data_IF_601610927965
#
_entry.id   IF_601610927965
#
_cell.length_a   1.000
_cell.length_b   1.000
_cell.length_c   1.000
_cell.angle_alpha   90.00
_cell.angle_beta   90.00
_cell.angle_gamma   90.00
#
_symmetry.space_group_name_H-M   'P 1'
#
loop_
_entity.id
_entity.type
_entity.pdbx_description
1 polymer ?
#
# COMPACT_ATOMS: atom_id res chain seq x y z
N UNK A 1 -23.20 1.54 7.94
CA UNK A 1 -23.06 2.40 7.27
C UNK A 1 -24.36 1.37 6.22
N UNK A 2 -24.99 2.66 5.62
CA UNK A 2 -26.31 2.68 4.94
C UNK A 2 -25.34 2.65 3.23
N UNK A 3 -26.75 1.96 2.49
CA UNK A 3 -26.59 2.10 1.05
C UNK A 3 -25.71 3.78 0.35
N UNK A 4 -26.46 5.00 0.74
CA UNK A 4 -26.01 6.02 0.63
C UNK A 4 -24.69 6.65 1.10
N UNK A 5 -24.68 5.97 2.00
CA UNK A 5 -23.02 6.09 2.57
C UNK A 5 -21.97 5.24 1.79
N UNK A 6 -22.50 4.10 1.30
CA UNK A 6 -21.51 3.58 0.68
C UNK A 6 -21.46 3.89 -1.30
N UNK A 7 -22.29 4.81 -1.16
CA UNK A 7 -22.25 5.15 -2.72
C UNK A 7 -21.24 6.38 -2.67
N UNK A 8 -21.29 7.02 -1.34
CA UNK A 8 -19.87 8.11 -1.27
C UNK A 8 -18.53 7.45 -1.42
N UNK A 9 -18.26 6.47 -0.49
CA UNK A 9 -17.12 5.36 -0.58
C UNK A 9 -16.58 4.89 -1.66
N UNK A 10 -17.90 4.56 -2.80
CA UNK A 10 -17.64 4.02 -4.21
C UNK A 10 -17.17 5.33 -5.06
N UNK A 11 -17.33 6.49 -4.87
CA UNK A 11 -16.94 7.76 -5.77
C UNK A 11 -15.82 8.30 -5.16
N UNK A 12 -15.75 8.28 -4.12
CA UNK A 12 -14.18 8.45 -3.32
C UNK A 12 -13.07 7.49 -3.66
N UNK A 13 -13.34 6.10 -4.27
CA UNK A 13 -12.33 5.04 -4.23
C UNK A 13 -12.67 5.16 -5.99
N UNK A 14 -13.25 5.49 -6.55
CA UNK A 14 -12.94 6.19 -7.96
C UNK A 14 -12.58 7.29 -8.45
N UNK A 15 -12.77 8.43 -7.41
CA UNK A 15 -11.79 9.34 -7.52
C UNK A 15 -10.54 9.16 -7.48
N UNK A 16 -9.79 8.43 -6.27
CA UNK A 16 -8.53 7.98 -5.93
C UNK A 16 -8.12 7.22 -6.74
N UNK A 17 -8.57 6.03 -7.83
CA UNK A 17 -8.35 5.29 -8.91
C UNK A 17 -8.04 5.60 -10.07
N UNK A 18 -9.31 6.82 -10.73
CA UNK A 18 -9.10 7.68 -11.22
C UNK A 18 -7.74 8.35 -11.53
N UNK A 19 -7.39 9.23 -10.84
CA UNK A 19 -6.30 10.16 -10.08
C UNK A 19 -4.93 9.38 -10.56
N UNK A 20 -4.90 8.18 -9.85
CA UNK A 20 -4.14 7.21 -10.36
C UNK A 20 -3.86 6.31 -11.88
N UNK A 21 -4.53 6.37 -12.19
CA UNK A 21 -4.48 6.05 -13.88
C UNK A 21 -4.37 6.87 -14.87
N UNK A 22 -5.03 8.69 -14.00
CA UNK A 22 -4.54 9.25 -15.40
C UNK A 22 -2.94 10.15 -15.39
N UNK A 23 -2.33 9.97 -14.01
CA UNK A 23 -1.00 10.60 -13.88
C UNK A 23 -0.34 9.15 -14.87
N UNK A 24 0.42 9.92 -16.24
CA UNK A 24 1.52 9.53 -17.22
C UNK A 24 2.48 8.51 -17.15
N UNK A 25 3.26 8.84 -15.38
CA UNK A 25 3.94 9.01 -14.47
C UNK A 25 3.87 7.56 -13.55
N UNK A 26 3.57 6.41 -13.77
CA UNK A 26 3.46 5.23 -13.12
C UNK A 26 4.75 5.05 -12.35
N UNK A 27 5.67 5.55 -12.40
CA UNK A 27 6.88 5.02 -11.39
C UNK A 27 6.83 6.05 -10.49
N UNK A 28 5.92 7.28 -10.80
CA UNK A 28 5.86 8.37 -9.62
C UNK A 28 4.84 7.69 -8.50
N UNK A 29 3.67 6.82 -8.68
CA UNK A 29 2.78 6.51 -7.89
C UNK A 29 3.43 4.98 -7.43
N UNK A 30 3.74 4.03 -8.28
CA UNK A 30 4.44 2.74 -7.16
C UNK A 30 5.44 3.30 -6.44
N UNK A 31 6.14 4.58 -6.46
CA UNK A 31 6.91 5.09 -5.60
C UNK A 31 6.40 5.83 -4.53
N UNK A 32 5.95 6.93 -4.68
CA UNK A 32 4.45 7.03 -3.32
C UNK A 32 4.19 5.82 -2.69
N UNK A 33 3.78 4.65 -3.20
CA UNK A 33 2.80 4.15 -2.56
C UNK A 33 3.43 3.28 -1.81
N UNK A 34 4.60 2.98 -2.47
CA UNK A 34 5.99 1.89 -1.50
C UNK A 34 6.66 3.19 -0.35
N UNK A 35 6.60 4.10 -0.49
CA UNK A 35 6.92 5.48 0.42
C UNK A 35 5.68 5.29 1.22
N UNK A 36 4.42 5.46 1.35
CA UNK A 36 3.38 5.46 1.97
C UNK A 36 3.20 4.18 3.23
N UNK A 37 3.19 3.00 2.40
CA UNK A 37 3.53 1.93 2.56
C UNK A 37 4.55 1.47 3.65
N UNK A 38 5.83 2.29 3.48
CA UNK A 38 6.97 1.83 4.19
C UNK A 38 6.76 2.59 5.43
N UNK A 39 6.22 4.13 5.24
CA UNK A 39 6.00 5.05 6.14
C UNK A 39 4.94 4.39 6.88
N UNK A 40 4.08 3.62 6.68
CA UNK A 40 3.05 3.28 7.75
C UNK A 40 3.57 1.89 8.92
N UNK A 41 4.58 1.66 7.72
CA UNK A 41 5.39 -0.05 8.51
C UNK A 41 6.02 0.44 9.77
N UNK A 42 6.98 1.38 9.23
CA UNK A 42 7.79 2.23 10.23
C UNK A 42 6.72 2.41 11.94
N UNK A 43 5.75 3.06 11.39
CA UNK A 43 4.94 3.56 12.85
C UNK A 43 4.47 2.16 13.25
N UNK A 44 3.68 1.32 12.86
CA UNK A 44 2.85 -0.21 13.45
C UNK A 44 4.29 -1.30 13.48
N UNK A 45 5.23 -1.49 12.19
CA UNK A 45 5.65 -2.62 12.60
C UNK A 45 7.41 -2.66 12.47
N UNK A 46 8.04 -1.41 13.11
CA UNK A 46 9.25 -1.07 12.62
C UNK A 46 10.38 -2.04 12.79
N UNK A 47 10.44 -2.99 13.55
CA UNK A 47 11.47 -4.12 13.75
C UNK A 47 10.78 -5.02 12.25
N UNK A 48 9.79 -5.70 12.47
CA UNK A 48 10.18 -6.51 11.15
C UNK A 48 10.05 -5.58 9.71
N UNK A 49 9.96 -4.47 9.90
CA UNK A 49 10.06 -4.23 8.42
C UNK A 49 11.81 -3.97 8.19
N UNK A 50 12.62 -3.30 9.54
CA UNK A 50 13.85 -3.51 9.32
C UNK A 50 14.46 -4.52 9.51
N UNK A 51 14.26 -5.79 10.11
CA UNK A 51 14.70 -6.75 9.40
C UNK A 51 14.62 -7.97 8.73
N UNK A 52 13.01 -7.73 7.89
CA UNK A 52 12.79 -8.25 6.21
C UNK A 52 13.41 -7.59 5.84
N UNK A 53 13.34 -6.40 4.93
CA UNK A 53 14.23 -5.51 4.44
C UNK A 53 15.47 -6.19 3.64
N UNK A 54 17.02 -6.36 4.15
CA UNK A 54 18.00 -6.75 3.36
C UNK A 54 17.65 -8.44 3.04
N UNK A 55 16.82 -8.95 3.38
CA UNK A 55 16.04 -10.71 2.88
C UNK A 55 14.97 -10.47 1.58
N UNK A 56 14.22 -9.33 1.53
CA UNK A 56 13.05 -9.07 0.73
C UNK A 56 13.20 -7.71 -0.15
N UNK A 57 12.48 -8.17 -1.27
CA UNK A 57 13.21 -6.75 -2.42
C UNK A 57 12.07 -5.65 -2.22
N UNK A 58 10.25 -6.73 -1.58
CA UNK A 58 9.35 -5.31 -1.87
C UNK A 58 9.57 -4.72 -0.64
N UNK A 59 10.12 -4.96 0.87
CA UNK A 59 10.50 -4.87 2.22
C UNK A 59 11.45 -3.81 1.88
N UNK A 60 12.43 -4.18 1.03
CA UNK A 60 14.02 -3.06 0.80
C UNK A 60 13.28 -1.59 0.40
N UNK A 61 12.58 -1.73 -1.02
CA UNK A 61 12.06 -0.91 -1.39
C UNK A 61 11.28 0.41 -0.50
N UNK A 62 10.44 -0.20 0.40
CA UNK A 62 9.62 0.27 1.37
C UNK A 62 10.44 1.37 1.82
N UNK A 63 11.15 -0.08 2.92
CA UNK A 63 11.76 0.87 3.95
C UNK A 63 13.13 1.78 3.30
N UNK A 64 13.62 2.09 2.15
CA UNK A 64 14.79 2.52 1.14
C UNK A 64 13.23 3.93 1.20
N UNK A 65 12.81 3.86 0.61
CA UNK A 65 11.72 4.88 0.02
C UNK A 65 11.30 5.83 1.12
N UNK A 66 10.89 5.21 2.08
CA UNK A 66 10.46 5.86 3.34
C UNK A 66 11.71 6.74 4.26
N UNK A 67 12.59 5.89 4.29
CA UNK A 67 14.25 6.70 5.14
C UNK A 67 14.13 8.30 3.83
N UNK A 68 14.47 7.55 2.80
CA UNK A 68 14.71 8.39 1.77
C UNK A 68 13.70 9.99 2.11
N UNK A 69 12.62 9.49 1.95
CA UNK A 69 11.37 10.62 2.60
C UNK A 69 11.33 11.67 3.52
N UNK A 70 11.83 10.29 4.99
CA UNK A 70 12.14 11.24 6.03
C UNK A 70 13.25 12.12 5.97
N UNK A 71 14.49 11.67 5.40
CA UNK A 71 15.71 12.38 5.15
C UNK A 71 15.06 14.00 4.27
N UNK A 72 14.74 14.15 3.06
CA UNK A 72 14.20 14.73 2.31
C UNK A 72 13.13 15.87 3.30
N UNK A 73 12.46 15.23 4.28
CA UNK A 73 11.52 16.13 4.83
C UNK A 73 12.16 16.94 6.54
N UNK A 74 12.52 16.15 6.35
CA UNK A 74 13.92 16.72 8.01
C UNK A 74 13.44 15.95 8.74
N UNK A 75 12.00 14.97 8.67
CA UNK A 75 11.42 14.32 9.89
C UNK A 75 12.31 13.22 10.43
N UNK A 76 12.53 13.48 11.79
CA UNK A 76 13.25 12.82 12.61
C UNK A 76 13.08 11.15 12.60
N UNK A 77 14.64 10.58 12.47
CA UNK A 77 14.90 8.96 12.05
C UNK A 77 14.92 8.57 13.72
N UNK A 78 14.60 7.09 14.02
CA UNK A 78 14.35 6.71 15.02
C UNK A 78 16.19 6.29 15.23
N UNK A 79 16.13 5.58 16.42
CA UNK A 79 17.94 4.93 16.41
C UNK A 79 17.93 3.31 15.33
N UNK A 80 17.09 2.95 15.80
CA UNK A 80 17.24 1.44 14.86
C UNK A 80 17.40 2.03 13.18
N UNK A 81 15.74 3.03 12.46
CA UNK A 81 16.02 3.16 11.58
C UNK A 81 17.61 3.93 11.78
N UNK A 82 18.20 4.96 12.11
CA UNK A 82 19.41 5.27 11.80
C UNK A 82 20.63 4.29 11.70
N UNK A 83 20.52 3.63 12.30
CA UNK A 83 21.34 2.76 12.25
C UNK A 83 21.70 1.84 11.66
N UNK A 84 20.38 1.61 10.72
CA UNK A 84 19.97 0.63 9.41
C UNK A 84 20.61 1.20 8.31
N UNK A 85 20.55 2.28 7.83
CA UNK A 85 20.45 3.25 7.29
C UNK A 85 22.18 3.90 6.86
N UNK A 86 22.61 3.63 8.77
CA UNK A 86 24.50 4.46 8.26
C UNK A 86 25.05 2.92 7.41
N UNK A 87 24.36 1.46 8.27
CA UNK A 87 24.81 0.40 7.35
C UNK A 87 24.53 0.58 5.77
N UNK A 88 23.37 0.65 5.71
CA UNK A 88 23.18 0.82 4.31
C UNK A 88 23.88 1.70 3.61
N UNK A 89 24.37 3.02 4.03
CA UNK A 89 24.86 3.94 3.24
C UNK A 89 26.57 3.63 3.48
N UNK A 90 27.03 2.76 4.38
CA UNK A 90 28.33 1.75 4.30
C UNK A 90 28.50 0.86 3.48
N UNK A 91 27.50 0.40 2.33
CA UNK A 91 27.49 -0.85 1.47
C UNK A 91 27.20 -2.30 2.71
N UNK A 92 26.73 -2.28 3.96
CA UNK A 92 27.05 -3.70 4.53
C UNK A 92 25.58 -3.88 4.72
N UNK A 93 24.91 -3.41 3.80
CA UNK A 93 23.34 -4.00 4.02
C UNK A 93 23.18 -4.04 1.68
N UNK A 94 23.59 -5.20 1.81
CA UNK A 94 23.45 -5.66 0.05
C UNK A 94 22.00 -5.65 -0.49
N UNK A 95 21.82 -5.02 -1.75
CA UNK A 95 20.30 -5.37 -2.23
C UNK A 95 19.75 -6.75 -2.23
N UNK A 96 18.89 -7.16 -1.89
CA UNK A 96 18.39 -8.47 -2.35
C UNK A 96 17.90 -8.42 -3.37
N UNK A 97 17.92 -9.60 -4.45
CA UNK A 97 17.85 -10.20 -5.78
C UNK A 97 16.28 -10.47 -5.65
N UNK A 98 15.86 -8.96 -7.07
CA UNK A 98 14.55 -9.44 -7.37
C UNK A 98 14.33 -10.98 -7.92
N UNK A 99 13.16 -11.87 -7.22
CA UNK A 99 13.21 -13.41 -7.81
C UNK A 99 12.46 -12.75 -9.28
N UNK A 100 13.13 -12.77 -10.21
CA UNK A 100 12.87 -12.59 -11.46
C UNK A 100 11.55 -13.29 -11.81
N UNK A 101 10.17 -12.84 -12.51
CA UNK A 101 9.20 -13.24 -12.64
C UNK A 101 8.06 -12.25 -13.31
N UNK A 102 7.35 -12.80 -13.96
CA UNK A 102 6.62 -11.83 -15.09
C UNK A 102 6.17 -10.34 -14.00
N UNK A 103 6.50 -9.15 -14.29
CA UNK A 103 6.09 -8.18 -13.66
C UNK A 103 4.33 -8.53 -13.91
N UNK A 104 3.98 -8.78 -12.44
CA UNK A 104 2.38 -9.10 -11.89
C UNK A 104 2.01 -7.58 -12.01
N UNK A 105 0.72 -7.13 -12.59
CA UNK A 105 0.00 -5.91 -12.66
C UNK A 105 0.35 -5.10 -11.37
N UNK A 106 1.54 -4.02 -11.09
CA UNK A 106 2.13 -3.87 -10.15
C UNK A 106 1.47 -2.27 -9.63
N UNK A 107 1.07 -2.05 -10.71
CA UNK A 107 0.32 -0.35 -10.77
C UNK A 107 -0.79 -0.46 -10.39
N UNK A 108 -1.75 -1.71 -10.90
CA UNK A 108 -3.02 -2.20 -10.37
C UNK A 108 -2.90 -2.36 -9.16
N UNK A 109 -2.61 -3.28 -8.30
CA UNK A 109 -1.97 -4.25 -7.02
C UNK A 109 -1.63 -2.78 -5.95
N UNK A 110 -0.94 -1.72 -6.70
CA UNK A 110 -0.41 -0.64 -5.79
C UNK A 110 -1.66 0.46 -5.57
N UNK A 111 -2.22 0.83 -6.84
CA UNK A 111 -3.42 0.98 -6.73
C UNK A 111 -4.72 0.86 -6.08
N UNK A 112 -4.61 -0.26 -5.49
CA UNK A 112 -5.73 -1.21 -4.68
C UNK A 112 -5.17 -1.51 -3.68
N UNK A 113 -3.96 -1.02 -3.39
CA UNK A 113 -3.73 -1.14 -1.64
C UNK A 113 -3.49 0.38 -1.20
N UNK A 114 -2.81 1.51 -1.91
CA UNK A 114 -3.32 2.39 -1.45
C UNK A 114 -5.04 3.19 -1.16
N UNK A 115 -5.76 2.78 -2.32
CA UNK A 115 -7.00 3.31 -1.95
C UNK A 115 -7.69 2.22 -0.93
N UNK A 116 -7.60 1.10 -0.92
CA UNK A 116 -7.81 0.37 1.09
C UNK A 116 -7.15 1.15 1.89
N UNK A 117 -6.33 1.68 1.77
CA UNK A 117 -5.43 2.56 2.96
C UNK A 117 -5.67 4.03 3.30
N UNK A 118 -6.26 4.80 2.04
CA UNK A 118 -6.93 5.65 2.16
C UNK A 118 -8.15 5.66 2.61
N UNK A 119 -9.54 4.57 2.17
CA UNK A 119 -10.78 4.53 2.68
C UNK A 119 -10.82 3.95 3.90
N UNK A 120 -9.73 3.18 4.58
CA UNK A 120 -9.66 2.50 5.99
C UNK A 120 -9.52 4.30 6.56
N UNK A 121 -8.32 4.50 6.10
CA UNK A 121 -8.13 6.01 7.08
C UNK A 121 -8.60 7.02 6.86
N UNK A 122 -9.77 7.33 5.72
CA UNK A 122 -10.40 8.66 5.48
C UNK A 122 -12.00 8.47 6.15
N UNK A 123 -12.52 7.23 5.68
CA UNK A 123 -13.77 7.10 5.67
C UNK A 123 -14.58 5.95 7.09
N UNK A 124 -13.03 5.61 7.50
CA UNK A 124 -13.47 4.21 8.79
C UNK A 124 -14.13 3.31 8.25
N UNK A 125 -13.99 2.77 7.42
CA UNK A 125 -14.44 1.52 6.59
C UNK A 125 -13.50 0.45 6.75
N UNK A 126 -13.46 -0.70 7.17
CA UNK A 126 -12.97 -2.05 7.61
C UNK A 126 -12.01 -2.16 5.70
N UNK A 127 -11.10 -2.55 5.72
CA UNK A 127 -10.54 -3.25 4.77
C UNK A 127 -11.32 -4.33 4.02
N UNK A 128 -11.82 -4.86 4.83
CA UNK A 128 -12.15 -6.42 4.17
C UNK A 128 -13.77 -6.33 4.96
N UNK A 129 -14.31 -7.12 4.14
CA UNK A 129 -16.26 -7.60 5.58
C UNK A 129 -15.72 -8.27 6.29
N UNK A 130 -16.21 -8.33 7.22
CA UNK A 130 -16.31 -9.78 8.33
C UNK A 130 -17.65 -10.54 8.48
N UNK A 131 -17.62 -11.72 8.47
CA UNK A 131 -18.57 -12.40 8.64
C UNK A 131 -19.55 -11.70 9.47
N UNK A 132 -19.79 -11.27 10.35
CA UNK A 132 -20.89 -10.61 11.85
C UNK A 132 -21.29 -9.57 11.32
N UNK A 133 -20.72 -8.36 10.92
CA UNK A 133 -21.41 -6.75 11.22
C UNK A 133 -21.74 -5.88 9.65
N UNK A 134 -20.63 -6.22 8.64
CA UNK A 134 -20.77 -5.27 7.34
C UNK A 134 -20.86 -6.42 6.14
N UNK A 135 -21.76 -5.70 5.15
CA UNK A 135 -22.18 -6.27 3.92
C UNK A 135 -20.62 -5.23 3.19
N UNK A 136 -20.28 -3.85 3.52
CA UNK A 136 -19.96 -2.81 2.80
C UNK A 136 -18.62 -3.21 3.58
N UNK A 137 -17.44 -3.19 2.39
CA UNK A 137 -15.96 -2.85 2.59
C UNK A 137 -14.73 -2.22 2.16
N UNK A 138 -13.99 -1.59 2.25
CA UNK A 138 -12.98 -0.78 1.15
C UNK A 138 -12.85 -2.01 0.07
N UNK A 139 -12.84 -3.47 -0.02
CA UNK A 139 -12.66 -3.66 -1.16
C UNK A 139 -13.61 -3.69 -2.09
N UNK A 140 -14.84 -3.83 -1.49
CA UNK A 140 -16.21 -3.68 -1.89
C UNK A 140 -16.19 -2.79 -3.28
N UNK A 141 -16.09 -1.17 -2.36
CA UNK A 141 -16.20 0.04 -2.70
C UNK A 141 -15.09 0.07 -4.09
N UNK A 142 -13.50 -0.15 -3.85
CA UNK A 142 -12.91 -0.42 -4.74
C UNK A 142 -13.52 -1.43 -6.41
N UNK A 143 -13.67 -2.21 -5.74
CA UNK A 143 -14.40 -3.60 -7.02
C UNK A 143 -15.38 -3.10 -7.74
N UNK A 144 -16.05 -2.34 -7.39
CA UNK A 144 -17.31 -1.20 -7.95
C UNK A 144 -16.45 -0.31 -8.63
N UNK A 145 -15.61 0.56 -8.24
CA UNK A 145 -15.02 1.45 -8.96
C UNK A 145 -14.48 1.03 -9.79
N UNK A 146 -13.49 -0.06 -9.68
CA UNK A 146 -12.82 -0.82 -11.14
C UNK A 146 -13.71 -1.30 -11.87
N UNK A 147 -14.88 -1.88 -11.55
CA UNK A 147 -16.07 -1.99 -13.15
C UNK A 147 -16.40 -0.99 -13.35
N UNK A 148 -16.50 -0.03 -13.22
CA UNK A 148 -17.17 0.86 -13.65
C UNK A 148 -16.15 1.72 -14.46
N UNK A 149 -14.44 1.76 -14.06
CA UNK A 149 -13.26 2.34 -14.64
C UNK A 149 -13.31 1.12 -15.60
N UNK A 150 -13.81 0.03 -16.01
CA UNK A 150 -13.43 -1.17 -17.17
C UNK A 150 -12.14 -1.59 -16.75
N UNK A 151 -11.65 -1.45 -15.08
CA UNK A 151 -10.71 -2.45 -14.90
C UNK A 151 -10.99 -3.25 -14.31
N UNK A 152 -9.66 -4.52 -13.87
CA UNK A 152 -9.43 -5.86 -13.08
C UNK A 152 -8.67 -5.61 -12.13
N UNK A 153 -8.97 -6.37 -11.07
CA UNK A 153 -10.33 -7.10 -10.40
C UNK A 153 -11.49 -6.43 -10.34
N UNK A 154 -12.41 -6.93 -10.81
CA UNK A 154 -13.90 -6.41 -10.43
C UNK A 154 -14.63 -6.79 -9.70
N UNK A 155 -14.20 -7.99 -8.90
CA UNK A 155 -14.57 -8.60 -7.83
C UNK A 155 -14.06 -8.23 -6.45
N UNK A 156 -15.15 -8.03 -5.40
CA UNK A 156 -14.45 -7.93 -4.13
C UNK A 156 -13.34 -9.23 -3.70
N UNK A 157 -13.77 -10.66 -3.83
CA UNK A 157 -12.63 -11.83 -4.23
C UNK A 157 -11.37 -11.49 -4.49
N UNK A 158 -11.59 -10.54 -5.76
CA UNK A 158 -10.18 -10.25 -6.54
C UNK A 158 -9.40 -9.14 -6.25
N UNK A 159 -9.99 -7.93 -5.42
CA UNK A 159 -9.50 -6.66 -4.41
C UNK A 159 -9.07 -7.58 -3.33
N UNK A 160 -9.72 -8.49 -2.53
CA UNK A 160 -9.35 -8.52 -0.95
C UNK A 160 -7.94 -9.97 -1.14
N UNK A 161 -7.86 -10.56 -2.63
CA UNK A 161 -6.67 -11.00 -2.87
C UNK A 161 -5.64 -10.56 -3.10
N UNK A 162 -5.58 -9.45 -3.58
CA UNK A 162 -4.86 -8.50 -3.80
C UNK A 162 -4.20 -7.57 -2.97
N UNK A 163 -5.67 -7.31 -1.82
CA UNK A 163 -4.90 -7.00 0.07
C UNK A 163 -4.32 -7.15 0.49
N UNK A 164 -4.68 -9.34 0.70
CA UNK A 164 -4.37 -9.65 1.38
C UNK A 164 -2.95 -9.96 1.14
N UNK A 165 -2.69 -10.03 -0.30
CA UNK A 165 -1.03 -10.28 -0.56
C UNK A 165 -0.34 -9.52 -0.42
N UNK A 166 -0.65 -8.39 -0.25
CA UNK A 166 -0.03 -6.83 -0.02
C UNK A 166 0.15 -5.99 1.46
N UNK A 167 -1.29 -6.31 2.05
CA UNK A 167 -1.42 -6.01 3.47
C UNK A 167 -0.35 -5.91 4.24
N UNK A 168 -0.02 -5.05 5.28
CA UNK A 168 1.28 -5.03 6.00
C UNK A 168 0.37 -6.02 7.70
N UNK A 169 0.95 -6.81 8.16
CA UNK A 169 0.94 -8.12 9.41
C UNK A 169 0.21 -6.96 10.29
N UNK A 170 -0.13 -5.66 10.37
CA UNK A 170 -0.74 -5.35 11.77
C UNK A 170 -2.33 -4.78 11.37
N UNK A 171 -2.81 -4.66 10.11
CA UNK A 171 -4.07 -4.81 9.85
C UNK A 171 -5.25 -6.11 9.76
N UNK A 172 -5.60 -6.33 11.56
CA UNK A 172 -6.80 -6.90 11.71
C UNK A 172 -8.11 -6.15 11.39
#
# INVERSE_FOLDING_TARGET
MDEHEFQDVIAEARRHLEGFFRTTDNTSLITTGLTMSGLRRLRTTPEALLVNAPLDFTDYRRLTLALSYKVETGAPLEEAERAWLAKFLRGEIEKPQSKGGRPRNTDTDVAIVLAVLQLTDLKGVSPTRNDASSPFSACDAIAAALADLGRSPTTFEGVKKVWLRHRPESVE
#
